data_IF_116610095898
#
_entry.id   IF_116610095898
#
_cell.length_a   1.000
_cell.length_b   1.000
_cell.length_c   1.000
_cell.angle_alpha   90.00
_cell.angle_beta   90.00
_cell.angle_gamma   90.00
#
_symmetry.space_group_name_H-M   'P 1'
#
loop_
_entity.id
_entity.type
_entity.pdbx_description
1 polymer ?
#
# COMPACT_ATOMS: atom_id res chain seq x y z
N UNK A 1 -5.56 1.14 26.64
CA UNK A 1 -6.44 1.84 25.89
C UNK A 1 -7.81 1.21 25.74
N UNK A 2 -8.74 1.81 25.84
CA UNK A 2 -10.08 0.95 24.64
C UNK A 2 -10.03 1.03 23.39
N UNK A 3 -10.46 0.83 22.21
CA UNK A 3 -10.69 1.02 20.99
C UNK A 3 -11.94 0.43 20.96
N UNK A 4 -12.55 1.97 20.38
CA UNK A 4 -13.97 1.12 19.08
C UNK A 4 -13.60 0.54 18.62
N UNK A 5 -15.02 0.10 17.65
CA UNK A 5 -15.13 -0.72 16.71
C UNK A 5 -16.26 -0.23 15.97
N UNK A 6 -15.91 0.29 14.53
CA UNK A 6 -17.02 1.17 13.69
C UNK A 6 -16.59 0.95 12.46
N UNK A 7 -17.67 0.65 11.98
CA UNK A 7 -17.49 0.35 10.39
C UNK A 7 -17.48 1.21 9.66
N UNK A 8 -17.39 1.15 8.01
CA UNK A 8 -17.44 2.79 7.22
C UNK A 8 -17.94 3.41 6.77
N UNK A 9 -19.70 2.32 6.81
CA UNK A 9 -21.22 3.57 7.59
C UNK A 9 -20.65 4.34 8.63
N UNK A 10 -19.98 3.78 9.60
CA UNK A 10 -20.14 4.93 10.56
C UNK A 10 -18.82 5.99 10.79
N UNK A 11 -18.57 6.22 9.51
CA UNK A 11 -17.43 6.60 9.50
C UNK A 11 -17.56 8.17 8.51
N UNK A 12 -16.97 9.09 8.61
CA UNK A 12 -16.85 10.29 7.49
C UNK A 12 -15.94 10.09 7.12
N UNK A 13 -15.88 10.57 5.22
CA UNK A 13 -14.87 9.98 4.42
C UNK A 13 -13.99 11.56 3.91
N UNK A 14 -13.06 11.95 4.48
CA UNK A 14 -12.43 12.96 4.09
C UNK A 14 -11.95 13.39 2.28
N UNK A 15 -12.10 14.76 1.80
CA UNK A 15 -11.68 15.03 0.62
C UNK A 15 -12.24 13.74 -0.33
N UNK A 16 -13.24 13.27 -0.14
CA UNK A 16 -13.92 11.95 -1.29
C UNK A 16 -14.25 12.30 -2.44
N UNK A 17 -14.68 13.89 -2.42
CA UNK A 17 -15.04 14.69 -3.87
C UNK A 17 -13.86 14.59 -5.11
N UNK A 18 -12.74 14.61 -4.61
CA UNK A 18 -11.77 14.56 -4.85
C UNK A 18 -11.23 12.90 -5.86
N UNK A 19 -11.42 12.07 -5.31
CA UNK A 19 -11.15 10.60 -5.91
C UNK A 19 -12.56 10.13 -6.74
N UNK A 20 -13.63 11.08 -6.85
CA UNK A 20 -14.74 10.79 -7.83
C UNK A 20 -14.42 9.70 -9.12
N UNK A 21 -13.96 10.73 -9.96
CA UNK A 21 -13.06 10.76 -11.07
C UNK A 21 -12.13 9.11 -11.52
N UNK A 22 -11.46 8.54 -10.14
CA UNK A 22 -10.96 7.24 -9.93
C UNK A 22 -12.12 6.00 -9.77
N UNK A 23 -11.42 5.62 -11.11
CA UNK A 23 -12.62 4.47 -11.16
C UNK A 23 -13.13 3.29 -10.34
N UNK A 24 -10.86 3.04 -9.61
CA UNK A 24 -11.45 1.67 -8.52
C UNK A 24 -11.52 2.46 -7.26
N UNK A 25 -11.95 3.70 -7.11
CA UNK A 25 -12.28 4.26 -5.69
C UNK A 25 -13.67 3.33 -5.25
N UNK A 26 -14.65 3.68 -5.63
CA UNK A 26 -15.76 3.29 -5.39
C UNK A 26 -16.01 2.25 -5.08
N UNK A 27 -15.62 1.24 -6.05
CA UNK A 27 -15.35 -0.20 -5.71
C UNK A 27 -14.52 -0.60 -4.39
N UNK A 28 -13.53 0.05 -4.50
CA UNK A 28 -12.58 -0.66 -3.06
C UNK A 28 -13.32 0.09 -1.68
N UNK A 29 -14.16 0.95 -1.71
CA UNK A 29 -14.40 1.33 -0.57
C UNK A 29 -16.24 0.29 -0.51
N UNK A 30 -16.44 -0.07 -1.61
CA UNK A 30 -18.34 -1.00 -2.04
C UNK A 30 -16.93 -2.55 -1.22
N UNK A 31 -15.96 -3.02 -1.50
CA UNK A 31 -15.28 -4.13 -1.34
C UNK A 31 -15.36 -4.48 0.87
N UNK A 32 -14.56 -2.91 0.77
CA UNK A 32 -14.46 -2.37 2.67
C UNK A 32 -16.40 -2.78 2.68
N UNK A 33 -17.16 -2.28 2.25
CA UNK A 33 -18.62 -2.36 3.11
C UNK A 33 -19.31 -3.49 3.07
N UNK A 34 -18.90 -4.80 1.79
CA UNK A 34 -19.36 -5.76 1.47
C UNK A 34 -19.13 -6.77 2.55
N UNK A 35 -17.76 -6.69 3.02
CA UNK A 35 -16.89 -7.66 3.94
C UNK A 35 -17.09 -6.46 5.11
N UNK A 36 -18.05 -6.21 5.74
CA UNK A 36 -17.89 -5.17 6.89
C UNK A 36 -16.70 -5.12 8.00
N UNK A 37 -15.68 -4.59 6.85
CA UNK A 37 -14.41 -3.96 7.45
C UNK A 37 -14.74 -3.18 8.85
N UNK A 38 -13.88 -3.55 10.10
CA UNK A 38 -13.77 -2.26 10.80
C UNK A 38 -12.71 -1.39 11.41
N UNK A 39 -12.90 -0.56 11.70
CA UNK A 39 -11.75 0.43 12.26
C UNK A 39 -11.31 0.80 13.65
N UNK A 40 -10.15 0.88 14.08
CA UNK A 40 -9.89 1.00 15.58
C UNK A 40 -10.22 2.37 16.03
N UNK A 41 -11.50 2.78 16.49
CA UNK A 41 -10.51 4.01 17.20
C UNK A 41 -10.21 4.20 18.56
N UNK A 42 -9.53 5.40 18.89
CA UNK A 42 -9.06 5.21 20.45
C UNK A 42 -10.85 5.85 21.18
N UNK A 43 -11.09 5.80 22.41
CA UNK A 43 -11.93 6.27 23.43
C UNK A 43 -11.86 7.81 23.58
N UNK A 44 -10.41 7.95 23.44
CA UNK A 44 -9.63 9.19 23.70
C UNK A 44 -8.95 10.01 22.43
N UNK A 45 -9.60 11.49 22.55
CA UNK A 45 -8.95 12.32 21.11
C UNK A 45 -7.12 11.48 21.01
N UNK A 46 -6.65 11.81 20.17
CA UNK A 46 -5.24 11.00 19.44
C UNK A 46 -5.18 12.13 18.25
N UNK A 47 -3.82 11.98 17.87
CA UNK A 47 -3.24 13.12 16.77
C UNK A 47 -2.81 11.81 15.87
N UNK A 48 -3.00 12.15 14.32
CA UNK A 48 -2.79 11.12 13.29
C UNK A 48 -1.41 10.74 13.72
N UNK A 49 -0.63 11.32 13.76
CA UNK A 49 0.59 11.41 14.13
C UNK A 49 1.16 10.14 15.79
N UNK A 50 0.29 10.54 16.47
CA UNK A 50 0.12 9.43 18.04
C UNK A 50 -0.43 8.16 17.35
N UNK A 51 -1.55 7.90 16.25
CA UNK A 51 -2.11 6.95 16.27
C UNK A 51 -1.45 6.20 15.42
N UNK A 52 -0.29 6.77 14.28
CA UNK A 52 0.32 6.14 13.01
C UNK A 52 1.75 5.79 14.09
N UNK A 53 2.28 6.56 15.17
CA UNK A 53 3.29 5.88 15.98
C UNK A 53 3.27 4.55 16.99
N UNK A 54 1.72 4.88 17.19
CA UNK A 54 0.92 3.50 17.68
C UNK A 54 0.81 2.62 17.50
N UNK A 55 0.27 2.84 15.71
CA UNK A 55 -0.38 1.65 15.01
C UNK A 55 0.25 0.55 15.49
N UNK A 56 1.80 -0.08 15.37
CA UNK A 56 2.24 -0.86 15.45
C UNK A 56 2.74 -1.59 17.11
N UNK A 57 2.05 -0.77 17.57
CA UNK A 57 1.78 -1.48 19.32
C UNK A 57 0.40 -1.93 19.56
N UNK A 58 -0.51 -1.79 18.31
CA UNK A 58 -1.77 -2.12 18.98
C UNK A 58 -2.80 -3.07 17.77
N UNK A 59 -2.10 -2.97 16.86
CA UNK A 59 -2.58 -3.59 15.39
C UNK A 59 -1.56 -4.96 16.17
N UNK A 60 -2.44 -6.05 14.84
CA UNK A 60 -1.90 -7.31 15.08
C UNK A 60 -2.42 -8.23 13.70
N UNK A 61 -1.45 -8.65 12.94
CA UNK A 61 -2.21 -9.56 12.03
C UNK A 61 -3.31 -10.48 12.15
N UNK A 62 -3.62 -11.10 13.77
CA UNK A 62 -4.79 -11.86 13.87
C UNK A 62 -5.82 -11.02 13.86
N UNK A 63 -6.08 -9.94 14.01
CA UNK A 63 -7.06 -9.51 14.44
C UNK A 63 -7.62 -8.09 13.63
N UNK A 64 -6.61 -7.69 12.92
CA UNK A 64 -6.94 -6.78 11.66
C UNK A 64 -7.65 -5.34 12.13
N UNK A 65 -8.06 -4.30 11.23
CA UNK A 65 -8.57 -3.25 11.96
C UNK A 65 -7.71 -2.17 11.48
N UNK A 66 -7.52 -1.49 10.69
CA UNK A 66 -6.57 -0.06 11.22
C UNK A 66 -7.16 0.97 12.03
N UNK A 67 -5.53 1.63 12.83
CA UNK A 67 -6.15 2.72 14.07
C UNK A 67 -6.12 3.90 13.31
N UNK A 68 -7.19 4.57 13.91
CA UNK A 68 -7.29 5.88 13.15
C UNK A 68 -7.84 6.75 14.25
N UNK A 69 -6.96 8.09 14.31
CA UNK A 69 -8.12 9.34 15.36
C UNK A 69 -8.95 8.89 15.52
N UNK A 70 -10.06 9.25 15.01
CA UNK A 70 -11.41 9.00 15.49
C UNK A 70 -12.55 8.89 14.38
N UNK A 71 -13.38 9.39 14.25
CA UNK A 71 -14.62 9.25 13.19
C UNK A 71 -14.51 10.05 11.37
N UNK A 72 -13.19 10.26 11.54
CA UNK A 72 -12.77 10.51 10.17
C UNK A 72 -11.67 9.90 9.35
N UNK A 73 -11.81 9.72 8.25
CA UNK A 73 -10.60 8.79 7.30
C UNK A 73 -10.68 9.28 6.31
N UNK A 74 -9.31 9.67 5.65
CA UNK A 74 -8.65 10.42 4.26
C UNK A 74 -9.26 9.27 3.61
N UNK A 75 -9.43 10.08 2.24
CA UNK A 75 -10.01 8.95 1.20
C UNK A 75 -8.73 8.19 0.57
N UNK A 76 -7.71 8.37 0.34
CA UNK A 76 -6.60 7.86 0.22
C UNK A 76 -6.53 6.14 1.12
N UNK A 77 -6.71 6.51 2.75
CA UNK A 77 -6.53 5.57 3.43
C UNK A 77 -7.41 5.10 3.11
N UNK A 78 -8.53 5.48 2.70
CA UNK A 78 -9.50 4.07 2.47
C UNK A 78 -9.16 3.24 1.43
N UNK A 79 -8.58 3.70 0.49
CA UNK A 79 -8.23 2.95 -0.92
C UNK A 79 -7.12 1.84 -0.46
N UNK A 80 -6.15 2.48 0.56
CA UNK A 80 -4.59 2.01 1.27
C UNK A 80 -5.23 0.68 1.93
N UNK A 81 -6.15 0.51 2.64
CA UNK A 81 -6.87 -0.35 3.27
C UNK A 81 -7.60 -1.68 2.49
N UNK A 82 -8.35 -1.25 2.09
CA UNK A 82 -9.06 -1.84 0.95
C UNK A 82 -8.18 -3.06 0.43
N UNK A 83 -7.09 -2.96 -0.04
CA UNK A 83 -6.07 -3.23 -0.54
C UNK A 83 -5.14 -3.82 0.43
N UNK A 84 -4.99 -4.19 1.49
CA UNK A 84 -4.51 -4.74 2.11
C UNK A 84 -5.34 -5.72 2.77
N UNK A 85 -7.18 -5.26 3.26
CA UNK A 85 -7.84 -6.49 3.28
C UNK A 85 -8.31 -7.26 2.06
N UNK A 86 -8.12 -6.94 0.76
CA UNK A 86 -7.81 -7.71 -0.56
C UNK A 86 -7.02 -8.58 -0.43
N UNK A 87 -5.90 -8.22 0.01
CA UNK A 87 -4.77 -9.36 -0.38
C UNK A 87 -4.94 -10.14 0.68
N UNK A 88 -5.01 -9.79 1.88
CA UNK A 88 -4.62 -10.39 3.16
C UNK A 88 -6.22 -11.47 2.74
N UNK A 89 -7.06 -11.24 2.16
CA UNK A 89 -8.23 -12.45 1.92
C UNK A 89 -7.78 -13.15 0.94
N UNK A 90 -6.89 -12.73 -0.28
CA UNK A 90 -6.68 -13.82 -1.67
C UNK A 90 -5.60 -14.48 -1.20
N UNK A 91 -4.64 -14.20 -0.04
CA UNK A 91 -3.16 -14.52 0.18
C UNK A 91 -2.84 -15.20 1.17
N UNK A 92 -3.85 -15.51 2.27
CA UNK A 92 -3.96 -15.56 3.69
C UNK A 92 -4.71 -16.77 3.99
N UNK A 93 -4.48 -18.53 3.75
CA UNK A 93 -5.56 -19.42 3.97
C UNK A 93 -6.45 -18.73 5.43
N UNK A 94 -7.65 -19.00 5.28
CA UNK A 94 -8.39 -18.93 6.65
C UNK A 94 -7.62 -20.08 7.89
N UNK A 95 -7.31 -19.06 8.94
CA UNK A 95 -7.46 -19.42 9.95
C UNK A 95 -5.46 -19.35 10.03
N UNK A 96 -4.85 -19.39 9.29
CA UNK A 96 -3.09 -19.19 9.73
C UNK A 96 -2.95 -17.88 9.01
N UNK A 97 -1.93 -17.66 9.82
CA UNK A 97 -1.41 -15.86 10.38
C UNK A 97 -0.60 -15.42 8.51
N UNK A 98 -0.60 -14.37 8.13
CA UNK A 98 -0.49 -14.22 6.92
C UNK A 98 1.41 -14.31 6.43
N UNK A 99 1.84 -14.73 5.74
CA UNK A 99 3.26 -14.77 5.19
C UNK A 99 3.99 -13.80 5.04
N UNK A 100 5.53 -13.47 5.57
CA UNK A 100 6.08 -12.39 5.26
C UNK A 100 6.09 -12.03 3.94
N UNK A 101 5.74 -12.81 3.15
CA UNK A 101 5.84 -12.44 1.24
C UNK A 101 4.68 -12.02 1.11
N UNK A 102 3.14 -12.33 1.73
CA UNK A 102 2.44 -12.36 1.29
C UNK A 102 1.96 -10.75 1.86
N UNK A 103 2.17 -10.60 3.30
CA UNK A 103 2.17 -9.33 3.85
C UNK A 103 3.41 -7.74 3.14
N UNK A 104 4.39 -8.05 2.71
CA UNK A 104 5.33 -7.32 1.71
C UNK A 104 4.55 -7.17 0.19
N UNK A 105 3.69 -7.94 -0.57
CA UNK A 105 3.05 -7.94 -1.47
C UNK A 105 1.92 -6.94 -1.25
N UNK A 106 1.22 -7.60 -0.04
CA UNK A 106 0.02 -6.21 0.19
C UNK A 106 0.76 -4.96 0.40
N UNK A 107 1.38 -4.87 1.04
CA UNK A 107 2.02 -3.30 1.17
C UNK A 107 2.51 -2.77 0.06
N UNK A 108 3.21 -3.77 -0.93
CA UNK A 108 3.70 -2.97 -2.04
C UNK A 108 2.72 -2.74 -3.55
N UNK A 109 1.75 -3.63 -3.61
CA UNK A 109 0.46 -3.00 -4.51
C UNK A 109 -0.33 -1.59 -3.40
N UNK A 110 -0.44 -1.61 -1.93
CA UNK A 110 -1.38 -0.84 -1.03
C UNK A 110 -0.61 0.73 -1.53
N UNK A 111 0.79 0.41 -1.25
CA UNK A 111 2.29 2.05 -1.33
C UNK A 111 2.10 2.07 -2.82
N UNK A 112 2.13 1.32 -4.05
CA UNK A 112 1.79 1.28 -5.46
C UNK A 112 0.84 2.27 -5.64
N UNK A 113 -0.21 1.77 -5.16
CA UNK A 113 -1.75 2.53 -5.50
C UNK A 113 -1.99 4.35 -5.29
N UNK A 114 -1.08 4.31 -3.59
CA UNK A 114 -0.91 5.52 -3.83
C UNK A 114 -0.22 6.37 -4.35
N UNK A 115 0.81 6.07 -5.39
CA UNK A 115 1.63 6.47 -6.40
C UNK A 115 0.87 6.93 -8.07
N UNK A 116 -0.42 5.87 -7.85
CA UNK A 116 -1.18 5.82 -8.83
C UNK A 116 -2.30 6.72 -8.65
N UNK A 117 -2.83 6.94 -7.24
CA UNK A 117 -3.43 7.89 -7.13
C UNK A 117 -2.70 9.27 -7.22
N UNK A 118 -1.90 9.79 -6.66
CA UNK A 118 -0.87 10.51 -7.32
C UNK A 118 -0.81 11.14 -8.85
N UNK A 119 -0.89 10.33 -9.60
CA UNK A 119 -0.65 10.55 -10.92
C UNK A 119 -2.52 10.63 -11.62
N UNK A 120 -3.07 10.17 -10.67
CA UNK A 120 -4.85 10.50 -11.33
C UNK A 120 -5.34 11.96 -10.89
N UNK A 121 -4.87 12.07 -9.68
CA UNK A 121 -5.46 13.46 -8.84
C UNK A 121 -4.60 14.57 -9.44
N UNK A 122 -3.13 14.87 -9.68
CA UNK A 122 -2.08 15.98 -10.41
C UNK A 122 -3.08 16.58 -11.42
N UNK A 123 -3.44 15.65 -12.60
CA UNK A 123 -4.33 16.24 -13.58
C UNK A 123 -5.67 16.46 -13.85
N UNK A 124 -6.53 16.32 -12.25
CA UNK A 124 -8.02 16.64 -12.02
C UNK A 124 -8.26 16.89 -10.91
N UNK A 125 -7.82 16.62 -9.82
CA UNK A 125 -8.11 17.31 -8.54
C UNK A 125 -6.61 17.95 -8.22
N UNK A 126 -5.37 18.56 -8.73
CA UNK A 126 -4.26 19.21 -7.83
C UNK A 126 -4.55 19.22 -6.42
N UNK A 127 -6.22 19.78 -5.94
CA UNK A 127 -5.91 20.39 -4.49
C UNK A 127 -6.36 19.48 -3.90
N UNK A 128 -6.41 18.53 -4.16
CA UNK A 128 -6.82 17.17 -3.00
C UNK A 128 -5.78 17.33 -2.25
N UNK A 129 -6.45 17.10 -0.68
CA UNK A 129 -5.83 17.16 0.88
C UNK A 129 -4.31 16.02 0.41
N UNK A 130 -4.77 14.93 -0.10
CA UNK A 130 -3.79 13.80 -0.24
C UNK A 130 -2.79 14.41 -1.14
N UNK A 131 -2.59 14.76 -2.29
CA UNK A 131 -1.39 15.83 -2.79
C UNK A 131 -0.62 16.67 -2.03
N UNK A 132 -1.32 17.62 -1.05
CA UNK A 132 -0.35 18.17 -0.27
C UNK A 132 0.34 17.94 0.85
N UNK A 133 0.17 16.47 0.96
CA UNK A 133 1.01 15.37 2.13
C UNK A 133 1.88 14.96 1.34
N UNK A 134 1.19 14.28 0.40
CA UNK A 134 2.66 12.88 -0.53
C UNK A 134 3.30 13.45 -1.51
N UNK A 135 3.15 14.58 -2.11
CA UNK A 135 4.09 15.32 -3.32
C UNK A 135 5.22 15.73 -2.00
N UNK A 136 5.23 16.78 -1.25
CA UNK A 136 6.02 17.16 -0.85
C UNK A 136 7.16 15.68 0.03
N UNK A 137 6.61 15.16 0.88
CA UNK A 137 7.23 13.72 1.65
C UNK A 137 8.01 13.20 0.11
N UNK A 138 7.35 12.78 -0.91
CA UNK A 138 8.14 12.23 -2.68
C UNK A 138 9.37 13.26 -2.46
N UNK A 139 9.27 14.50 -2.78
CA UNK A 139 9.95 15.96 -3.01
C UNK A 139 11.19 15.22 -2.31
N UNK A 140 11.43 15.39 -0.82
CA UNK A 140 11.86 15.37 0.08
C UNK A 140 13.01 14.21 -0.05
N UNK A 141 12.32 12.89 -0.12
CA UNK A 141 12.94 11.72 -0.30
C UNK A 141 13.99 11.39 -1.61
N UNK A 142 13.17 11.88 -2.40
CA UNK A 142 13.60 12.32 -3.86
C UNK A 142 15.07 13.03 -3.62
N UNK A 143 14.62 14.28 -3.46
CA UNK A 143 16.05 15.20 -3.36
C UNK A 143 17.15 14.60 -2.17
N UNK A 144 16.75 14.29 -1.13
CA UNK A 144 17.87 13.52 -0.30
C UNK A 144 18.75 12.26 -0.84
N UNK A 145 17.84 11.23 -2.43
CA UNK A 145 18.36 10.20 -2.71
C UNK A 145 19.20 11.07 -4.09
N UNK A 146 19.31 12.25 -4.42
CA UNK A 146 20.02 12.97 -5.24
C UNK A 146 19.47 13.27 -6.66
N UNK A 147 18.32 13.42 -6.67
CA UNK A 147 17.64 13.52 -7.87
C UNK A 147 16.92 15.24 -7.60
N UNK A 148 17.08 16.08 -8.69
CA UNK A 148 17.02 17.25 -8.82
C UNK A 148 15.12 17.51 -8.56
N UNK A 149 15.24 18.89 -8.60
CA UNK A 149 13.77 19.16 -8.32
C UNK A 149 13.33 18.85 -10.25
N UNK A 150 13.75 19.31 -10.76
CA UNK A 150 13.46 19.01 -12.25
C UNK A 150 13.05 17.56 -12.53
N UNK A 151 13.89 16.82 -11.96
CA UNK A 151 13.94 15.60 -12.38
C UNK A 151 12.64 14.62 -11.37
N UNK A 152 12.52 15.64 -10.18
CA UNK A 152 11.13 15.23 -9.77
C UNK A 152 10.10 15.46 -10.31
N UNK A 153 9.68 16.83 -11.17
CA UNK A 153 9.32 16.96 -11.47
C UNK A 153 8.71 16.24 -12.75
N UNK A 154 9.67 16.24 -13.76
CA UNK A 154 9.58 14.88 -14.77
C UNK A 154 9.09 13.20 -14.69
N UNK A 155 9.55 12.93 -12.97
CA UNK A 155 9.30 11.84 -12.55
C UNK A 155 7.60 12.09 -12.42
N UNK A 156 7.14 12.86 -12.00
CA UNK A 156 5.46 12.77 -11.38
C UNK A 156 4.99 13.26 -12.94
N UNK A 157 5.38 14.41 -14.03
CA UNK A 157 5.02 14.46 -14.80
C UNK A 157 4.91 12.59 -15.64
N UNK A 158 5.32 11.92 -15.52
CA UNK A 158 5.60 10.39 -16.65
C UNK A 158 4.56 9.96 -15.79
N UNK A 159 4.13 10.11 -14.14
CA UNK A 159 3.12 9.04 -13.16
C UNK A 159 2.04 9.53 -13.83
N UNK A 160 1.89 11.18 -14.00
CA UNK A 160 0.45 11.51 -14.41
C UNK A 160 -0.32 11.09 -15.91
N UNK A 161 1.27 10.59 -16.69
CA UNK A 161 0.74 10.37 -17.88
C UNK A 161 0.71 8.92 -18.32
N UNK A 162 1.03 8.28 -17.53
CA UNK A 162 0.73 6.36 -17.17
C UNK A 162 0.63 6.24 -16.03
N UNK A 163 -0.13 6.61 -14.87
CA UNK A 163 -0.47 5.80 -13.52
C UNK A 163 -1.01 4.71 -13.77
N UNK A 164 -1.33 3.73 -14.20
CA UNK A 164 -1.39 2.57 -14.32
C UNK A 164 0.19 1.51 -14.34
N UNK A 165 1.14 2.22 -15.66
CA UNK A 165 2.27 2.01 -15.75
C UNK A 165 2.76 1.83 -14.47
N UNK A 166 3.09 3.37 -13.78
CA UNK A 166 3.48 4.03 -12.80
C UNK A 166 3.40 2.89 -11.74
N UNK A 167 1.92 2.52 -11.35
CA UNK A 167 1.86 1.53 -10.43
C UNK A 167 2.75 -0.04 -10.60
N UNK A 168 2.65 -0.53 -11.62
CA UNK A 168 3.58 -1.77 -12.11
C UNK A 168 4.53 -1.75 -11.63
N UNK A 169 5.22 -0.78 -11.88
CA UNK A 169 6.84 -0.42 -12.05
C UNK A 169 7.15 -0.29 -10.39
N UNK A 170 6.32 0.22 -9.94
CA UNK A 170 6.51 0.89 -8.26
C UNK A 170 6.44 -0.69 -7.85
N UNK A 171 5.32 -1.13 -7.89
CA UNK A 171 4.71 -2.59 -7.18
C UNK A 171 5.77 -3.38 -7.35
N UNK A 172 6.52 -3.61 -8.48
CA UNK A 172 7.21 -4.67 -8.61
C UNK A 172 8.97 -4.36 -8.19
N UNK A 173 8.84 -3.02 -8.19
CA UNK A 173 10.41 -2.46 -7.53
C UNK A 173 10.39 -2.51 -5.88
N UNK A 174 9.17 -2.30 -5.06
CA UNK A 174 8.99 -2.33 -3.88
C UNK A 174 8.99 -4.05 -3.27
N UNK A 175 8.28 -4.74 -3.99
CA UNK A 175 8.40 -6.10 -3.82
C UNK A 175 9.83 -6.93 -3.74
N UNK A 176 10.37 -6.52 -5.11
CA UNK A 176 11.52 -7.25 -5.69
C UNK A 176 12.59 -6.90 -4.44
N UNK A 177 12.44 -5.47 -4.37
CA UNK A 177 13.35 -4.60 -3.20
C UNK A 177 13.54 -5.57 -2.10
N UNK A 178 12.26 -5.35 -1.31
CA UNK A 178 11.65 -6.28 0.12
C UNK A 178 11.82 -7.84 0.28
N UNK A 179 11.58 -8.50 -0.56
CA UNK A 179 12.01 -9.88 -1.08
C UNK A 179 13.25 -9.94 -0.92
N UNK A 180 14.20 -9.38 -1.75
CA UNK A 180 15.41 -9.87 -1.56
C UNK A 180 16.10 -9.00 -0.12
N UNK A 181 16.00 -8.12 0.08
CA UNK A 181 16.48 -8.10 1.74
C UNK A 181 16.20 -8.55 2.84
N UNK A 182 14.96 -9.48 2.27
CA UNK A 182 14.11 -10.27 3.81
C UNK A 182 15.25 -11.37 4.19
N UNK A 183 15.53 -11.95 3.32
CA UNK A 183 16.63 -13.48 4.39
C UNK A 183 18.04 -12.68 4.35
N UNK A 184 18.37 -11.21 3.90
CA UNK A 184 19.79 -10.38 4.07
C UNK A 184 19.83 -10.62 5.63
N UNK A 185 20.97 -11.28 6.01
CA UNK A 185 21.70 -11.19 7.17
C UNK A 185 23.17 -10.34 7.50
N UNK A 186 23.14 -9.66 6.37
CA UNK A 186 24.80 -8.86 6.19
C UNK A 186 24.53 -7.19 6.06
N UNK A 187 24.86 -6.05 6.49
CA UNK A 187 24.64 -5.02 6.06
C UNK A 187 25.58 -4.69 4.67
N UNK A 188 26.80 -5.51 4.19
CA UNK A 188 27.31 -5.04 3.23
C UNK A 188 26.67 -6.03 1.42
N UNK A 189 25.70 -7.01 2.15
CA UNK A 189 24.55 -7.65 1.40
C UNK A 189 23.59 -6.87 1.24
N UNK A 190 23.25 -6.32 1.93
CA UNK A 190 21.77 -5.51 2.01
C UNK A 190 22.29 -3.98 0.77
N UNK A 191 23.20 -3.84 1.10
CA UNK A 191 24.09 -2.40 0.35
C UNK A 191 24.06 -2.69 -1.00
N UNK A 192 24.47 -4.14 -1.52
CA UNK A 192 24.60 -4.28 -2.94
C UNK A 192 23.53 -4.59 -3.37
N UNK A 193 22.40 -5.07 -2.61
CA UNK A 193 21.15 -5.71 -3.29
C UNK A 193 20.41 -4.06 -3.40
N UNK A 194 20.59 -2.94 -2.18
CA UNK A 194 19.78 -1.93 -2.31
C UNK A 194 20.54 -0.87 -4.29
N UNK A 195 21.79 -1.22 -4.28
CA UNK A 195 23.09 -0.57 -5.46
C UNK A 195 22.13 -1.29 -6.51
N UNK A 196 21.67 -2.67 -6.24
CA UNK A 196 21.08 -2.89 -7.89
C UNK A 196 20.07 -2.60 -8.15
N UNK A 197 19.07 -2.20 -7.40
CA UNK A 197 18.01 -1.13 -8.02
C UNK A 197 18.28 0.69 -8.27
N UNK A 198 19.34 1.18 -8.45
CA UNK A 198 20.03 2.54 -8.37
C UNK A 198 19.73 3.00 -9.82
N UNK A 199 19.73 2.14 -10.64
CA UNK A 199 19.07 2.45 -12.13
C UNK A 199 17.34 2.25 -12.48
N UNK A 200 16.84 2.24 -11.32
CA UNK A 200 15.42 1.75 -11.75
C UNK A 200 14.34 3.26 -11.37
N UNK A 201 13.91 4.00 -12.22
CA UNK A 201 13.06 5.14 -12.10
C UNK A 201 12.67 5.52 -11.07
N UNK A 202 11.88 4.60 -9.97
CA UNK A 202 11.59 4.90 -9.10
C UNK A 202 12.79 4.73 -7.66
N UNK A 203 13.90 4.60 -8.21
CA UNK A 203 15.02 4.38 -6.88
C UNK A 203 14.91 5.59 -5.91
N UNK A 204 15.01 6.55 -6.38
CA UNK A 204 14.60 8.05 -5.65
C UNK A 204 13.85 8.10 -4.68
N UNK A 205 12.66 7.36 -4.69
CA UNK A 205 11.43 7.21 -4.10
C UNK A 205 11.56 5.96 -2.74
N UNK A 206 12.91 5.39 -3.04
CA UNK A 206 12.59 4.12 -1.83
C UNK A 206 12.30 4.27 -0.66
N UNK A 207 13.52 5.23 -0.12
CA UNK A 207 13.28 5.81 1.28
C UNK A 207 11.79 6.43 1.75
N UNK A 208 11.22 7.10 0.85
CA UNK A 208 9.54 7.74 0.75
C UNK A 208 8.52 6.48 1.57
N UNK A 209 9.03 5.05 0.84
CA UNK A 209 7.92 4.06 1.42
C UNK A 209 8.81 3.23 2.53
N UNK A 210 9.74 3.98 3.25
CA UNK A 210 10.35 2.85 5.30
C UNK A 210 10.05 1.63 4.39
N UNK A 211 10.84 1.14 3.82
CA UNK A 211 11.19 -0.41 3.60
C UNK A 211 11.74 -1.25 4.93
N UNK A 212 12.27 -0.57 5.87
CA UNK A 212 12.79 -1.23 7.05
C UNK A 212 11.77 -1.07 7.75
N UNK A 213 10.64 -0.57 7.62
CA UNK A 213 9.37 -0.98 8.74
C UNK A 213 8.56 -2.14 8.17
N UNK A 214 8.45 -2.34 7.09
CA UNK A 214 8.13 -3.79 6.83
C UNK A 214 8.69 -4.86 6.59
N UNK A 215 10.17 -4.16 6.34
CA UNK A 215 10.95 -5.97 6.97
C UNK A 215 10.95 -5.84 8.63
N UNK A 216 11.11 -5.51 9.09
CA UNK A 216 10.45 -5.48 10.73
C UNK A 216 9.41 -5.50 11.46
N UNK A 217 8.30 -5.55 10.45
CA UNK A 217 6.89 -6.05 10.69
C UNK A 217 6.99 -7.30 10.47
N UNK A 218 7.87 -7.97 9.04
CA UNK A 218 7.94 -8.98 8.80
C UNK A 218 8.83 -10.46 9.44
N UNK A 219 9.91 -9.68 9.85
CA UNK A 219 10.66 -10.82 11.06
C UNK A 219 10.28 -10.77 12.60
N UNK A 220 10.07 -12.09 12.32
CA UNK A 220 9.93 -13.44 13.62
C UNK A 220 10.83 -13.38 14.04
N UNK A 221 11.16 -13.70 15.79
CA UNK A 221 12.04 -14.46 15.93
C UNK A 221 12.17 -16.15 15.48
N UNK A 222 13.63 -16.46 14.67
CA UNK A 222 13.51 -17.70 13.91
C UNK A 222 14.33 -17.71 13.26
N UNK A 223 14.16 -18.78 12.13
CA UNK A 223 14.67 -18.91 10.65
C UNK A 223 13.65 -17.65 9.48
N UNK A 224 14.48 -17.58 8.69
CA UNK A 224 14.32 -17.00 7.34
C UNK A 224 12.86 -17.36 7.18
N UNK A 225 11.96 -16.52 6.76
CA UNK A 225 10.96 -16.81 5.87
C UNK A 225 11.24 -17.66 4.76
N UNK A 226 10.31 -18.75 4.84
CA UNK A 226 10.36 -19.27 2.88
C UNK A 226 9.71 -18.72 2.36
N UNK A 227 10.17 -18.80 1.12
CA UNK A 227 9.30 -18.46 -0.06
C UNK A 227 7.90 -18.92 0.15
N UNK A 228 6.80 -17.76 -0.73
CA UNK A 228 5.34 -18.30 -0.26
C UNK A 228 5.44 -18.61 -1.88
N UNK A 229 4.68 -19.84 -2.54
CA UNK A 229 4.36 -20.10 -3.63
C UNK A 229 3.37 -19.49 -4.15
N UNK A 230 1.78 -19.33 -3.54
CA UNK A 230 1.01 -18.50 -3.60
C UNK A 230 1.07 -17.21 -4.14
N UNK A 231 1.84 -16.46 -3.10
CA UNK A 231 2.45 -15.01 -3.52
C UNK A 231 3.25 -15.08 -4.49
N UNK A 232 4.16 -15.76 -5.37
CA UNK A 232 5.04 -15.58 -6.10
C UNK A 232 4.31 -15.86 -7.38
N UNK A 233 3.47 -16.54 -7.44
CA UNK A 233 2.20 -16.96 -8.55
C UNK A 233 1.51 -15.89 -9.15
N UNK A 234 1.01 -15.16 -7.70
CA UNK A 234 0.00 -13.84 -7.88
C UNK A 234 1.10 -12.54 -8.41
N UNK A 235 2.27 -12.51 -8.04
CA UNK A 235 3.22 -11.63 -8.63
C UNK A 235 3.31 -11.85 -10.06
N UNK A 236 3.51 -13.15 -10.15
CA UNK A 236 4.37 -13.55 -11.79
C UNK A 236 3.15 -13.24 -12.95
N UNK A 237 1.82 -13.49 -12.12
CA UNK A 237 0.50 -12.71 -12.98
C UNK A 237 0.14 -11.39 -13.28
N UNK A 238 0.70 -10.77 -12.05
CA UNK A 238 0.65 -9.56 -12.25
C UNK A 238 1.70 -9.06 -13.06
N UNK A 239 2.92 -9.24 -13.34
CA UNK A 239 4.07 -8.95 -14.04
C UNK A 239 3.55 -9.30 -15.86
N UNK A 240 2.53 -10.52 -16.16
CA UNK A 240 2.20 -11.36 -17.10
C UNK A 240 1.40 -10.58 -17.27
N UNK A 241 0.49 -9.29 -16.88
CA UNK A 241 -1.14 -8.92 -17.20
C UNK A 241 -0.47 -7.80 -17.91
N UNK A 242 -1.42 -7.51 -18.97
CA UNK A 242 -1.61 -6.10 -19.89
C UNK A 242 -1.17 -4.73 -19.12
N UNK A 243 -2.20 -4.69 -17.95
CA UNK A 243 -2.82 -3.50 -16.56
C UNK A 243 -2.65 -4.76 -15.49
N UNK A 244 -1.64 -4.70 -14.29
CA UNK A 244 -1.97 -5.28 -13.73
C UNK A 244 -3.09 -4.89 -12.56
N UNK A 245 -3.40 -3.33 -12.31
CA UNK A 245 -4.68 -2.90 -11.60
C UNK A 245 -5.90 -3.72 -12.69
N UNK A 246 -5.63 -3.47 -13.72
CA UNK A 246 -7.14 -5.03 -14.22
C UNK A 246 -7.18 -5.88 -13.41
N UNK A 247 -6.38 -6.35 -13.70
CA UNK A 247 -6.01 -7.95 -13.17
C UNK A 247 -6.37 -7.89 -11.73
N UNK A 248 -6.02 -6.96 -10.89
CA UNK A 248 -6.57 -7.10 -9.70
C UNK A 248 -7.68 -6.71 -9.39
N UNK A 249 -8.74 -5.84 -10.11
CA UNK A 249 -10.34 -5.56 -10.13
C UNK A 249 -10.80 -6.79 -10.33
N UNK A 250 -10.56 -7.57 -11.60
CA UNK A 250 -11.34 -8.34 -12.00
C UNK A 250 -11.75 -9.34 -10.86
N UNK A 251 -10.67 -10.09 -10.36
CA UNK A 251 -10.41 -11.06 -9.43
C UNK A 251 -10.30 -10.95 -7.80
N UNK A 252 -9.99 -9.64 -7.45
CA UNK A 252 -9.66 -8.84 -6.18
C UNK A 252 -10.96 -8.14 -5.40
N UNK A 253 -10.94 -7.22 -6.96
CA UNK A 253 -12.51 -5.94 -5.84
C UNK A 253 -13.73 -6.81 -6.14
N UNK A 254 -13.98 -6.88 -8.11
CA UNK A 254 -15.52 -7.93 -8.72
C UNK A 254 -14.82 -8.85 -8.96
N UNK A 255 -14.43 -10.07 -8.18
CA UNK A 255 -14.43 -11.19 -8.43
C UNK A 255 -15.54 -12.07 -9.22
N UNK A 256 -15.57 -12.76 -10.00
CA UNK A 256 -16.93 -13.35 -10.74
C UNK A 256 -17.56 -14.50 -9.64
N UNK A 257 -18.91 -14.09 -9.53
CA UNK A 257 -19.76 -14.77 -9.01
C UNK A 257 -19.58 -15.70 -9.01
N UNK A 258 -19.51 -16.88 -8.06
CA UNK A 258 -19.37 -18.51 -7.89
C UNK A 258 -20.05 -19.03 -8.97
N UNK A 259 -19.82 -19.80 -9.80
CA UNK A 259 -20.64 -20.53 -10.89
C UNK A 259 -21.53 -21.15 -9.59
N UNK A 260 -22.77 -21.54 -9.69
CA UNK A 260 -23.47 -21.76 -8.53
C UNK A 260 -23.03 -23.83 -9.09
N UNK A 261 -23.72 -24.55 -8.13
CA UNK A 261 -23.63 -25.77 -8.41
C UNK A 261 -24.06 -26.62 -8.79
#
# INVERSE_FOLDING_TARGET
>A
MKLRSLTLDELTIDDERSFRHVALYDDLKQALRRDGYRFRVPEVEASWDRVVFLNLTFWSQSEQGDLIPGEHIAADVVAHVAWHHLAHRALTPAGAPPSAEALLLAEAIASAFDLYLVGRLLGHAPSADFLATQVPAMAEAAEASGLSDAGFEALLESVAADPERAFEDLRALLFDVTTALLPCDRLSRAAEILAGFDAHRFAPLLHHYELSNWILSTRAPGLPPAPDPAVRTVDAALRSAEVSLAWLEQRWVRPPAPLGP
#
